data_IF_213702637886
#
_entry.id   IF_213702637886
#
_cell.length_a   1.000
_cell.length_b   1.000
_cell.length_c   1.000
_cell.angle_alpha   90.00
_cell.angle_beta   90.00
_cell.angle_gamma   90.00
#
_symmetry.space_group_name_H-M   'P 1'
#
loop_
_entity.id
_entity.type
_entity.pdbx_description
1 polymer ?
#
# COMPACT_ATOMS: atom_id res chain seq x y z
N UNK A 1 -62.01 -9.83 -35.14
CA UNK A 1 -62.44 -9.06 -34.23
C UNK A 1 -61.65 -9.96 -33.08
N UNK A 2 -60.42 -8.23 -32.71
CA UNK A 2 -59.64 -8.46 -31.80
C UNK A 2 -59.82 -7.65 -30.64
N UNK A 3 -60.43 -7.98 -29.66
CA UNK A 3 -60.22 -7.09 -28.65
C UNK A 3 -59.19 -6.97 -27.75
N UNK A 4 -58.15 -6.76 -28.12
CA UNK A 4 -56.71 -6.61 -27.41
C UNK A 4 -57.30 -5.64 -26.35
N UNK A 5 -58.03 -6.13 -25.35
CA UNK A 5 -57.92 -5.72 -23.94
C UNK A 5 -56.36 -5.21 -23.53
N UNK A 6 -55.77 -4.18 -23.14
CA UNK A 6 -54.53 -4.21 -22.76
C UNK A 6 -55.02 -3.85 -21.34
N UNK A 7 -53.67 -4.71 -20.57
CA UNK A 7 -53.41 -4.52 -19.43
C UNK A 7 -54.17 -3.35 -18.47
N UNK A 8 -54.32 -3.85 -17.41
CA UNK A 8 -54.50 -2.50 -16.70
C UNK A 8 -53.81 -1.55 -16.33
N UNK A 9 -54.34 -0.01 -16.58
CA UNK A 9 -53.23 0.90 -15.80
C UNK A 9 -52.60 0.75 -14.52
N UNK A 10 -53.19 0.36 -13.64
CA UNK A 10 -52.46 -0.13 -12.05
C UNK A 10 -51.14 -1.35 -12.22
N UNK A 11 -51.28 -2.39 -13.65
CA UNK A 11 -50.43 -3.66 -13.49
C UNK A 11 -49.64 -2.96 -14.33
N UNK A 12 -49.47 -2.01 -15.37
CA UNK A 12 -48.76 -1.14 -15.76
C UNK A 12 -47.28 -0.34 -14.70
N UNK A 13 -48.36 0.04 -13.61
CA UNK A 13 -47.63 0.94 -12.85
C UNK A 13 -46.57 -0.07 -11.57
N UNK A 14 -47.66 -0.98 -11.58
CA UNK A 14 -46.54 -1.90 -10.17
C UNK A 14 -45.87 -2.45 -11.13
N UNK A 15 -45.62 -2.73 -12.00
CA UNK A 15 -45.05 -3.64 -13.05
C UNK A 15 -43.49 -2.48 -12.98
N UNK A 16 -43.63 -1.31 -13.32
CA UNK A 16 -42.90 0.10 -13.47
C UNK A 16 -42.32 0.43 -12.30
N UNK A 17 -42.92 0.23 -10.96
CA UNK A 17 -42.14 0.27 -9.43
C UNK A 17 -41.49 -1.03 -9.56
N UNK A 18 -41.68 -1.99 -9.58
CA UNK A 18 -41.13 -3.21 -9.26
C UNK A 18 -39.90 -3.11 -10.14
N UNK A 19 -39.73 -2.70 -11.66
CA UNK A 19 -38.33 -2.75 -12.31
C UNK A 19 -37.65 -1.86 -11.77
N UNK A 20 -38.12 -0.60 -11.54
CA UNK A 20 -37.34 0.75 -11.07
C UNK A 20 -36.67 -0.08 -9.64
N UNK A 21 -37.52 -0.52 -8.70
CA UNK A 21 -36.70 -0.53 -7.42
C UNK A 21 -35.79 -1.93 -7.87
N UNK A 22 -35.94 -2.82 -8.74
CA UNK A 22 -34.88 -4.25 -8.72
C UNK A 22 -33.81 -3.18 -8.99
N UNK A 23 -33.87 -2.62 -10.16
CA UNK A 23 -32.83 -1.77 -11.08
C UNK A 23 -31.72 -0.61 -9.98
N UNK A 24 -32.75 -0.13 -9.08
CA UNK A 24 -32.15 0.20 -7.83
C UNK A 24 -31.40 -0.52 -6.83
N UNK A 25 -32.18 -1.49 -6.54
CA UNK A 25 -31.04 -2.81 -5.54
C UNK A 25 -30.03 -2.92 -6.27
N UNK A 26 -30.07 -3.30 -7.93
CA UNK A 26 -28.84 -3.86 -8.21
C UNK A 26 -27.64 -3.01 -8.62
N UNK A 27 -28.17 -1.58 -8.87
CA UNK A 27 -27.47 -0.68 -8.89
C UNK A 27 -26.68 0.11 -7.62
N UNK A 28 -27.43 -0.06 -6.42
CA UNK A 28 -26.82 -0.33 -5.25
C UNK A 28 -25.69 -1.28 -4.38
N UNK A 29 -26.09 -2.22 -5.09
CA UNK A 29 -24.95 -3.34 -4.91
C UNK A 29 -23.91 -3.52 -6.07
N UNK A 30 -23.68 -3.31 -6.76
CA UNK A 30 -23.17 -3.16 -7.77
C UNK A 30 -21.92 -2.08 -7.53
N UNK A 31 -22.65 -0.85 -6.52
CA UNK A 31 -21.62 0.39 -6.45
C UNK A 31 -21.00 -0.08 -5.12
N UNK A 32 -21.16 -1.17 -4.12
CA UNK A 32 -20.62 -1.75 -3.40
C UNK A 32 -19.59 -3.13 -3.59
N UNK A 33 -20.08 -3.67 -4.51
CA UNK A 33 -19.16 -4.94 -4.95
C UNK A 33 -17.84 -4.21 -5.45
N UNK A 34 -16.58 -3.84 -4.85
CA UNK A 34 -15.31 -3.84 -5.55
C UNK A 34 -14.50 -5.34 -6.09
N UNK A 35 -14.17 -5.52 -7.12
CA UNK A 35 -13.64 -6.13 -7.73
C UNK A 35 -12.23 -6.98 -6.63
N UNK A 36 -12.24 -8.05 -6.21
CA UNK A 36 -10.96 -8.18 -5.65
C UNK A 36 -9.52 -7.68 -6.28
N UNK A 37 -8.78 -7.17 -5.18
CA UNK A 37 -7.53 -6.60 -5.98
C UNK A 37 -6.85 -7.69 -6.16
N UNK A 38 -5.94 -8.00 -7.50
CA UNK A 38 -4.72 -8.83 -7.63
C UNK A 38 -3.47 -8.80 -6.80
N UNK A 39 -3.63 -10.36 -6.39
CA UNK A 39 -2.79 -10.03 -5.21
C UNK A 39 -1.23 -9.15 -5.61
N UNK A 40 -0.42 -8.73 -4.66
CA UNK A 40 1.03 -8.10 -5.68
C UNK A 40 1.81 -9.20 -5.44
N UNK A 41 2.66 -9.09 -6.03
CA UNK A 41 3.73 -10.26 -6.54
C UNK A 41 4.73 -9.53 -5.86
N UNK A 42 5.23 -9.90 -4.89
CA UNK A 42 6.99 -9.32 -4.08
C UNK A 42 8.04 -10.05 -3.95
N UNK A 43 8.80 -9.56 -4.94
CA UNK A 43 10.20 -10.48 -4.75
C UNK A 43 10.58 -10.49 -3.17
N UNK A 44 11.09 -11.92 -3.04
CA UNK A 44 11.79 -12.38 -1.57
C UNK A 44 13.36 -11.57 -1.69
N UNK A 45 13.43 -10.87 -0.28
CA UNK A 45 14.85 -10.12 -0.23
C UNK A 45 15.21 -10.81 1.39
N UNK A 46 16.29 -11.00 1.62
CA UNK A 46 16.85 -11.65 2.79
C UNK A 46 16.38 -10.04 3.85
N UNK A 47 15.51 -10.64 5.06
CA UNK A 47 14.91 -9.71 5.92
C UNK A 47 15.20 -10.83 7.43
N UNK A 48 16.40 -10.70 7.62
CA UNK A 48 16.75 -11.50 9.08
C UNK A 48 16.13 -11.14 10.52
N UNK A 49 15.91 -9.76 10.19
CA UNK A 49 15.40 -9.20 11.64
C UNK A 49 14.00 -8.86 11.20
N UNK A 50 12.95 -9.23 10.95
CA UNK A 50 11.91 -9.55 10.82
C UNK A 50 11.29 -9.15 12.21
N UNK A 51 11.09 -10.59 12.58
CA UNK A 51 10.76 -10.66 14.45
C UNK A 51 10.79 -9.66 15.22
N UNK A 52 11.87 -8.68 15.34
CA UNK A 52 11.95 -7.75 16.11
C UNK A 52 10.85 -6.62 16.20
N UNK A 53 11.04 -6.45 17.08
CA UNK A 53 9.99 -5.51 18.08
C UNK A 53 9.35 -4.58 17.55
N UNK A 54 9.93 -3.87 16.85
CA UNK A 54 9.78 -2.71 16.25
C UNK A 54 9.26 -2.92 14.66
N UNK A 55 10.19 -3.94 13.95
CA UNK A 55 8.84 -4.41 12.95
C UNK A 55 7.73 -4.44 13.45
N UNK A 56 6.97 -5.23 13.98
CA UNK A 56 6.20 -5.74 15.02
C UNK A 56 5.35 -4.73 14.99
N UNK A 57 5.65 -3.48 15.60
CA UNK A 57 5.27 -2.56 16.06
C UNK A 57 4.78 -1.84 15.02
N UNK A 58 5.75 -2.08 13.88
CA UNK A 58 5.42 -1.16 12.12
C UNK A 58 4.08 -1.59 11.43
N UNK A 59 4.34 -3.01 11.82
CA UNK A 59 2.89 -4.04 10.91
C UNK A 59 1.73 -3.97 11.70
N UNK A 60 1.93 -3.76 13.02
CA UNK A 60 0.66 -3.88 13.89
C UNK A 60 -0.39 -1.94 13.53
N UNK A 61 0.57 -1.15 13.59
CA UNK A 61 0.47 0.07 13.07
C UNK A 61 0.07 0.38 11.35
N UNK A 62 0.44 -0.24 10.86
CA UNK A 62 0.75 0.19 9.37
C UNK A 62 -0.63 0.66 8.92
N UNK A 63 -1.13 1.96 7.89
CA UNK A 63 -2.36 2.31 7.42
C UNK A 63 -3.20 1.61 6.42
N UNK A 64 -4.70 1.52 6.27
CA UNK A 64 -5.13 0.95 5.25
C UNK A 64 -4.87 1.63 3.85
N UNK A 65 -4.42 3.35 3.99
CA UNK A 65 -3.92 4.21 3.00
C UNK A 65 -2.83 4.67 3.12
N UNK A 66 -2.37 5.11 1.75
CA UNK A 66 -1.13 5.30 2.29
C UNK A 66 -0.86 7.04 0.28
N UNK A 67 -1.42 8.24 0.97
CA UNK A 67 -2.47 8.91 -0.50
C UNK A 67 -3.35 8.24 -1.02
N UNK A 68 -3.15 8.22 -2.01
CA UNK A 68 -4.17 7.77 -3.24
C UNK A 68 -4.02 5.97 -3.13
N UNK A 69 -3.21 5.46 -2.76
CA UNK A 69 -2.93 4.02 -2.38
C UNK A 69 -3.26 3.39 -1.39
N UNK A 70 -4.18 2.39 -1.78
CA UNK A 70 -4.64 1.48 -0.86
C UNK A 70 -4.45 0.38 -0.58
N UNK A 71 -3.92 -0.60 0.45
CA UNK A 71 -3.25 -1.74 1.57
C UNK A 71 -3.84 -3.04 0.35
N UNK A 72 -3.00 -3.78 -0.52
CA UNK A 72 -3.38 -4.77 -0.87
C UNK A 72 -2.17 -5.85 -0.44
N UNK A 73 -3.26 -7.30 -0.93
CA UNK A 73 -2.65 -8.29 -0.25
C UNK A 73 -1.45 -8.85 -1.23
N UNK A 74 -0.26 -9.78 -0.74
CA UNK A 74 0.39 -9.85 -1.32
C UNK A 74 0.35 -11.08 -1.78
N UNK A 75 0.86 -11.28 -2.74
CA UNK A 75 0.95 -13.34 -3.51
C UNK A 75 1.87 -14.56 -2.65
N UNK A 76 0.84 -15.72 -2.31
CA UNK A 76 1.70 -16.17 -1.57
C UNK A 76 2.91 -16.84 -2.17
N UNK A 77 3.53 -17.54 -1.66
CA UNK A 77 4.33 -17.20 -0.80
C UNK A 77 4.79 -15.29 0.09
N UNK A 78 3.93 -15.43 1.05
CA UNK A 78 4.54 -13.60 1.36
C UNK A 78 5.90 -13.58 2.20
N UNK A 79 6.43 -13.06 1.39
CA UNK A 79 8.22 -12.60 2.61
C UNK A 79 7.49 -11.97 3.53
N UNK A 80 8.58 -12.42 4.87
CA UNK A 80 8.15 -12.09 5.84
C UNK A 80 8.55 -10.51 5.86
N UNK A 81 7.82 -9.41 6.60
CA UNK A 81 8.44 -8.84 6.92
C UNK A 81 7.83 -7.06 5.73
N UNK A 82 6.57 -7.68 4.39
CA UNK A 82 6.68 -7.63 3.41
C UNK A 82 5.35 -7.06 3.65
N UNK A 83 4.58 -5.70 2.94
CA UNK A 83 3.40 -5.21 2.90
C UNK A 83 3.36 -4.21 1.63
N UNK A 84 2.48 -4.31 1.14
CA UNK A 84 2.09 -3.52 -0.60
C UNK A 84 1.10 -2.69 -0.74
N UNK A 85 0.68 -1.55 -0.93
CA UNK A 85 -0.40 -0.57 -1.75
C UNK A 85 -0.58 -0.42 -2.99
N UNK A 86 -1.45 -0.60 -3.49
CA UNK A 86 -1.64 -0.13 -4.97
C UNK A 86 -2.71 0.88 -5.13
N UNK A 87 -2.31 2.15 -5.86
CA UNK A 87 -2.98 2.71 -6.63
C UNK A 87 -4.31 2.00 -7.47
N UNK A 88 -5.16 3.08 -7.76
CA UNK A 88 -6.60 1.92 -8.31
C UNK A 88 -5.98 1.38 -9.74
N UNK A 89 -7.06 0.39 -10.24
CA UNK A 89 -6.52 -0.20 -10.91
C UNK A 89 -5.32 -1.53 -11.00
N UNK A 90 -4.76 -1.33 -12.12
CA UNK A 90 -3.85 -2.24 -12.11
C UNK A 90 -2.16 -0.96 -12.19
N UNK A 91 -2.32 -0.10 -11.20
CA UNK A 91 -1.09 0.74 -10.89
C UNK A 91 0.25 -0.01 -10.39
N UNK A 92 1.67 0.72 -10.69
CA UNK A 92 2.52 -0.17 -9.98
C UNK A 92 2.46 0.14 -8.42
N UNK A 93 2.96 -1.18 -7.86
CA UNK A 93 2.25 -1.15 -6.31
C UNK A 93 4.01 0.07 -5.67
N UNK A 94 2.96 0.44 -4.58
CA UNK A 94 4.28 1.03 -3.16
C UNK A 94 4.20 -0.21 -2.18
N UNK A 95 5.42 -0.44 -2.29
CA UNK A 95 6.06 -1.68 -1.04
C UNK A 95 7.28 -1.25 -0.24
N UNK A 96 6.32 -2.21 1.27
CA UNK A 96 7.34 -2.03 2.13
C UNK A 96 8.19 -3.40 2.33
N UNK A 97 9.56 -2.90 3.27
CA UNK A 97 9.61 -4.38 3.59
C UNK A 97 10.34 -3.59 5.37
N UNK A 98 10.18 -4.69 6.06
CA UNK A 98 11.54 -4.21 7.60
C UNK A 98 11.96 -5.39 7.52
N UNK A 99 13.12 -5.15 8.35
CA UNK A 99 13.76 -6.22 8.96
C UNK A 99 15.12 -6.93 8.35
N UNK A 100 15.33 -5.70 6.83
CA UNK A 100 16.54 -5.72 6.28
C UNK A 100 18.25 -5.40 6.66
N UNK A 101 18.98 -6.50 6.25
CA UNK A 101 20.15 -6.00 6.54
C UNK A 101 20.67 -4.52 5.73
N UNK A 102 21.78 -3.78 6.49
CA UNK A 102 21.90 -2.52 5.65
C UNK A 102 22.35 -2.32 4.36
N UNK A 103 21.96 -1.78 3.57
CA UNK A 103 22.39 -1.91 2.10
C UNK A 103 23.95 -1.51 1.82
N UNK A 104 24.31 -2.22 0.76
CA UNK A 104 25.59 -2.38 0.78
C UNK A 104 26.36 -0.85 0.56
N UNK A 105 25.30 -0.03 -0.11
CA UNK A 105 26.12 1.17 -0.77
C UNK A 105 26.07 2.56 0.54
N UNK A 106 25.46 2.29 1.62
CA UNK A 106 25.04 3.20 3.00
C UNK A 106 26.35 2.73 3.05
N UNK A 107 27.22 3.95 2.87
CA UNK A 107 28.49 4.01 3.78
C UNK A 107 28.81 5.71 4.20
N UNK A 108 29.98 5.16 5.04
CA UNK A 108 30.44 6.86 5.63
C UNK A 108 30.21 8.43 4.09
N UNK A 109 29.30 9.05 4.28
CA UNK A 109 29.32 10.29 3.07
C UNK A 109 28.24 9.92 2.19
N UNK A 110 27.29 8.78 2.25
CA UNK A 110 26.18 8.31 1.65
C UNK A 110 25.16 9.69 1.98
N UNK A 111 24.74 10.33 1.13
CA UNK A 111 23.79 11.10 1.40
C UNK A 111 22.33 10.63 2.07
N UNK A 112 21.68 11.69 2.52
CA UNK A 112 20.87 10.93 3.70
C UNK A 112 19.61 12.45 3.68
N UNK A 113 18.09 11.93 3.82
CA UNK A 113 17.60 12.92 3.53
C UNK A 113 16.42 12.59 4.89
N UNK A 114 16.16 13.71 5.18
CA UNK A 114 14.94 13.58 6.65
C UNK A 114 13.94 13.67 6.10
N UNK A 115 12.94 13.15 6.56
CA UNK A 115 11.29 13.09 5.70
C UNK A 115 10.19 13.08 7.44
N UNK A 116 10.27 14.14 8.22
CA UNK A 116 9.12 13.83 8.92
C UNK A 116 9.58 13.17 10.43
N UNK A 117 11.24 13.59 10.40
CA UNK A 117 11.91 13.04 11.60
C UNK A 117 12.98 11.54 11.65
N UNK A 118 12.02 10.80 10.30
CA UNK A 118 13.24 9.97 10.02
C UNK A 118 14.23 9.84 9.03
N UNK A 119 15.42 9.70 8.94
CA UNK A 119 16.27 9.48 7.75
C UNK A 119 16.86 8.75 7.24
N UNK A 120 16.26 8.69 5.69
CA UNK A 120 16.17 8.07 4.62
C UNK A 120 17.29 7.72 4.04
N UNK A 121 17.91 7.12 3.59
CA UNK A 121 18.92 6.93 2.18
C UNK A 121 18.07 5.75 1.07
N UNK A 122 18.65 7.10 -0.03
CA UNK A 122 18.12 6.81 -1.25
C UNK A 122 18.85 5.96 -2.14
N UNK A 123 18.07 4.55 -2.67
CA UNK A 123 18.45 4.02 -4.02
C UNK A 123 18.00 3.92 -4.96
N UNK A 124 18.27 4.63 -5.95
CA UNK A 124 17.27 4.88 -7.13
C UNK A 124 17.93 3.79 -8.04
N UNK A 125 17.05 2.85 -8.70
CA UNK A 125 16.97 1.60 -9.56
C UNK A 125 15.85 1.98 -10.58
N UNK A 126 16.61 2.28 -11.69
CA UNK A 126 16.12 2.35 -13.06
C UNK A 126 15.54 3.96 -12.30
N UNK A 127 13.71 3.49 -13.23
CA UNK A 127 12.69 4.75 -12.88
C UNK A 127 11.67 4.31 -11.61
N UNK A 128 12.55 3.65 -10.42
CA UNK A 128 11.91 3.41 -8.86
C UNK A 128 12.91 4.06 -8.09
N UNK A 129 12.52 4.22 -6.81
CA UNK A 129 13.30 4.66 -5.89
C UNK A 129 12.87 4.30 -4.31
N UNK A 130 13.61 3.09 -4.16
CA UNK A 130 13.91 2.54 -2.61
C UNK A 130 14.25 3.68 -1.93
N UNK A 131 14.00 3.57 -0.86
CA UNK A 131 14.67 4.39 0.32
C UNK A 131 14.56 3.80 1.88
N UNK A 132 15.50 3.46 2.33
CA UNK A 132 16.30 3.17 3.53
C UNK A 132 15.64 3.47 4.96
N UNK A 133 15.11 3.41 5.91
CA UNK A 133 15.29 4.16 7.23
C UNK A 133 16.61 3.76 7.38
N UNK A 134 17.40 4.84 7.89
CA UNK A 134 18.95 4.45 8.63
C UNK A 134 19.35 4.37 9.97
N UNK A 135 17.93 5.25 10.73
CA UNK A 135 18.11 5.82 11.86
C UNK A 135 17.35 5.11 12.83
N UNK A 136 16.89 3.76 11.98
CA UNK A 136 15.64 2.88 13.07
C UNK A 136 16.55 1.72 14.10
N UNK A 137 15.83 1.23 14.68
CA UNK A 137 16.91 -0.45 15.20
C UNK A 137 16.77 -1.31 13.82
N UNK A 138 16.07 -1.51 13.05
CA UNK A 138 16.41 -2.12 11.94
C UNK A 138 16.12 -1.49 10.35
N UNK A 139 16.83 -1.73 9.52
CA UNK A 139 16.27 -1.36 8.38
C UNK A 139 14.99 -1.38 7.79
N UNK A 140 14.72 -0.65 7.07
CA UNK A 140 12.71 -0.65 6.75
C UNK A 140 13.34 0.04 5.27
N UNK A 141 12.37 -0.80 4.27
CA UNK A 141 12.95 0.13 2.79
C UNK A 141 11.45 0.47 2.48
N UNK A 142 11.52 1.27 1.84
CA UNK A 142 10.14 1.85 0.76
C UNK A 142 10.09 1.94 -0.52
N UNK A 143 9.79 1.24 -1.08
CA UNK A 143 9.89 1.02 -3.12
C UNK A 143 8.75 1.94 -3.25
N UNK A 144 8.53 3.11 -3.93
CA UNK A 144 8.28 3.89 -4.25
C UNK A 144 8.19 3.87 -6.26
N UNK A 145 7.42 3.81 -6.75
CA UNK A 145 7.27 4.06 -7.81
C UNK A 145 7.02 5.37 -8.51
N UNK A 146 7.25 5.38 -10.00
CA UNK A 146 6.77 6.48 -10.97
C UNK A 146 5.99 7.29 -10.57
N UNK A 147 5.94 8.89 -9.98
CA UNK A 147 4.89 9.48 -9.87
C UNK A 147 4.02 9.33 -8.65
N UNK A 148 4.73 8.68 -7.94
CA UNK A 148 3.90 8.53 -6.40
C UNK A 148 3.82 9.52 -5.12
N UNK A 149 4.25 10.76 -5.74
CA UNK A 149 4.55 11.92 -5.17
C UNK A 149 5.21 12.14 -3.24
N UNK A 150 5.20 12.62 -2.61
CA UNK A 150 5.96 12.78 -1.29
C UNK A 150 4.85 11.91 -0.56
N UNK A 151 3.56 11.97 -0.62
CA UNK A 151 2.23 11.61 0.22
C UNK A 151 2.61 10.46 1.33
N UNK A 152 3.46 9.28 0.60
CA UNK A 152 3.31 7.91 1.35
C UNK A 152 4.40 7.87 2.03
N UNK A 153 5.79 8.71 1.35
CA UNK A 153 6.73 8.56 2.19
C UNK A 153 6.11 9.29 3.91
N UNK A 154 6.30 10.68 3.10
CA UNK A 154 6.02 11.24 4.81
C UNK A 154 5.09 10.70 5.60
N UNK A 155 3.37 10.39 5.45
CA UNK A 155 2.84 9.60 6.10
C UNK A 155 3.45 8.22 6.74
N UNK A 156 4.05 7.58 5.95
CA UNK A 156 4.97 6.46 6.86
C UNK A 156 6.07 6.90 7.32
N UNK A 157 6.73 8.04 7.22
CA UNK A 157 7.29 8.33 7.85
C UNK A 157 7.26 9.11 9.32
N UNK A 158 5.93 9.55 9.36
CA UNK A 158 5.15 10.25 10.60
C UNK A 158 5.27 9.23 11.55
N UNK A 159 4.77 7.91 11.30
CA UNK A 159 4.27 6.42 11.60
C UNK A 159 5.53 5.63 12.04
N UNK A 160 6.44 5.77 11.30
CA UNK A 160 7.87 5.38 11.61
C UNK A 160 8.09 5.85 12.79
N UNK A 161 8.46 7.22 12.74
CA UNK A 161 8.63 8.25 14.30
C UNK A 161 7.45 7.49 15.45
N UNK A 162 6.49 7.78 15.21
CA UNK A 162 5.79 7.41 16.26
C UNK A 162 6.08 5.82 16.97
N UNK A 163 6.41 5.17 16.22
CA UNK A 163 6.57 3.22 16.96
C UNK A 163 7.82 3.04 16.84
N UNK A 164 8.87 3.67 16.01
CA UNK A 164 10.02 2.72 15.92
C UNK A 164 11.03 4.13 16.82
N UNK A 165 11.82 4.02 18.04
CA UNK A 165 12.66 4.91 18.47
C UNK A 165 13.80 5.25 17.56
N UNK A 166 13.96 6.31 17.36
CA UNK A 166 15.43 6.94 16.44
C UNK A 166 16.77 6.54 17.17
N UNK A 167 17.66 5.92 16.48
CA UNK A 167 19.09 5.31 17.04
C UNK A 167 19.87 6.16 16.06
N UNK A 168 21.01 5.73 16.87
CA UNK A 168 22.47 6.63 15.74
C UNK A 168 22.93 5.87 14.44
N UNK A 169 23.04 6.07 13.20
CA UNK A 169 23.07 5.64 12.44
C UNK A 169 24.47 4.72 12.29
N UNK A 170 24.38 3.82 11.45
CA UNK A 170 25.58 2.65 11.49
C UNK A 170 25.96 2.48 9.94
N UNK A 171 26.49 4.05 9.03
CA UNK A 171 26.92 3.09 7.69
C UNK A 171 28.21 2.50 7.80
N UNK A 172 28.18 1.75 6.88
CA UNK A 172 29.54 0.98 6.26
C UNK A 172 30.77 1.67 6.46
N UNK A 173 31.68 1.30 6.85
CA UNK A 173 33.52 1.96 6.04
C UNK A 173 33.43 1.84 4.23
N UNK A 174 33.47 2.88 3.54
CA UNK A 174 33.52 2.93 2.01
C UNK A 174 34.58 2.04 1.85
N UNK A 175 34.63 1.56 0.79
CA UNK A 175 36.17 0.80 -0.12
C UNK A 175 37.07 1.94 -0.86
#
# INVERSE_FOLDING_TARGET
MDNYEGPPRAALIAALVLAVGAIGVVLAVAATRHPPRQPVVVAAVPAPHTDNAACRALFDALPQRLGDYQRAPIAQPTPPGAAAWRAGGDGEPVVLRCGLDRPADFVVGAPIQVVDGVQWFALRQDDRSTWYTVDRPVYVALTLPPGSGPTPIQQLSDLIDQVMPAVPINPGRGT
#
